data_IF_441115831959
#
_entry.id   IF_441115831959
#
_cell.length_a   1.000
_cell.length_b   1.000
_cell.length_c   1.000
_cell.angle_alpha   90.00
_cell.angle_beta   90.00
_cell.angle_gamma   90.00
#
_symmetry.space_group_name_H-M   'P 1'
#
loop_
_entity.id
_entity.type
_entity.pdbx_description
1 polymer ?
#
# COMPACT_ATOMS: atom_id res chain seq x y z
N UNK A 1 15.77 -1.05 -8.62
CA UNK A 1 14.48 -1.00 -8.08
C UNK A 1 14.53 -2.38 -7.86
N UNK A 2 14.07 -1.87 -5.89
CA UNK A 2 14.16 -2.91 -5.35
C UNK A 2 13.01 -2.99 -4.56
N UNK A 3 12.16 -4.03 -4.28
CA UNK A 3 11.01 -3.84 -3.21
C UNK A 3 11.30 -4.25 -1.71
N UNK A 4 11.29 -3.26 -1.20
CA UNK A 4 11.12 -3.17 -0.27
C UNK A 4 10.33 -3.35 1.34
N UNK A 5 10.17 -4.21 2.31
CA UNK A 5 9.27 -3.91 3.16
C UNK A 5 9.45 -3.30 4.54
N UNK A 6 8.81 -2.51 4.39
CA UNK A 6 8.47 -1.34 5.79
C UNK A 6 8.42 -2.09 7.09
N UNK A 7 9.03 -1.69 8.01
CA UNK A 7 9.05 -2.16 9.67
C UNK A 7 9.31 -0.40 9.90
N UNK A 8 9.25 -0.62 11.50
CA UNK A 8 9.88 0.26 12.81
C UNK A 8 10.75 1.04 12.05
N UNK A 9 11.81 0.11 11.84
CA UNK A 9 12.99 0.82 11.48
C UNK A 9 13.49 1.51 10.46
N UNK A 10 12.29 1.27 9.23
CA UNK A 10 12.73 1.88 8.18
C UNK A 10 11.36 3.06 7.72
N UNK A 11 10.40 2.31 8.47
CA UNK A 11 9.36 3.52 7.85
C UNK A 11 9.73 4.65 8.25
N UNK A 12 10.02 5.58 8.90
CA UNK A 12 10.39 6.66 8.77
C UNK A 12 11.37 7.87 7.96
N UNK A 13 12.00 6.78 7.57
CA UNK A 13 12.80 7.16 6.17
C UNK A 13 12.20 7.32 5.04
N UNK A 14 10.97 6.46 4.65
CA UNK A 14 10.36 6.78 3.44
C UNK A 14 8.64 7.36 3.81
N UNK A 15 8.78 7.54 4.79
CA UNK A 15 6.97 8.21 4.79
C UNK A 15 6.75 9.75 4.42
N UNK A 16 7.86 10.32 4.61
CA UNK A 16 7.27 11.71 3.65
C UNK A 16 7.11 11.39 2.07
N UNK A 17 7.97 10.63 1.38
CA UNK A 17 7.77 10.37 0.27
C UNK A 17 6.86 9.68 -0.33
N UNK A 18 6.24 8.67 0.60
CA UNK A 18 5.04 8.20 0.50
C UNK A 18 3.43 8.86 0.46
N UNK A 19 3.73 10.09 1.97
CA UNK A 19 3.00 11.10 2.01
C UNK A 19 2.72 11.83 0.27
N UNK A 20 3.45 12.13 -0.02
CA UNK A 20 4.18 13.16 -1.35
C UNK A 20 3.31 11.94 -2.15
N UNK A 21 3.25 10.85 -2.28
CA UNK A 21 2.47 10.06 -3.55
C UNK A 21 1.00 10.06 -2.91
N UNK A 22 0.81 10.03 -1.73
CA UNK A 22 -0.49 10.06 -1.03
C UNK A 22 -1.80 11.60 -1.71
N UNK A 23 -0.41 12.29 -1.65
CA UNK A 23 -1.59 14.22 -1.93
C UNK A 23 -1.72 14.06 -3.31
N UNK A 24 -0.84 12.99 -4.08
CA UNK A 24 -1.15 13.61 -5.81
C UNK A 24 -2.56 12.53 -6.06
N UNK A 25 -3.00 11.54 -5.34
CA UNK A 25 -4.23 11.06 -5.58
C UNK A 25 -5.17 12.00 -5.44
N UNK A 26 -6.07 11.55 -5.97
CA UNK A 26 -7.45 12.55 -6.13
C UNK A 26 -8.28 11.47 -6.89
N UNK A 27 -9.27 10.96 -6.37
CA UNK A 27 -10.55 10.31 -6.64
C UNK A 27 -11.75 10.51 -7.46
N UNK A 28 -12.43 10.14 -8.48
CA UNK A 28 -13.47 10.83 -8.74
C UNK A 28 -14.93 9.90 -8.11
N UNK A 29 -15.86 11.01 -7.66
CA UNK A 29 -17.02 10.88 -7.43
C UNK A 29 -17.95 11.98 -7.88
N UNK A 30 -18.85 11.31 -9.40
CA UNK A 30 -19.59 11.84 -10.34
C UNK A 30 -18.38 12.38 -10.43
N UNK A 31 -19.39 13.80 -10.52
CA UNK A 31 -18.73 15.11 -11.54
C UNK A 31 -17.73 15.96 -10.26
N UNK A 32 -17.43 15.68 -8.97
CA UNK A 32 -16.59 15.89 -7.99
C UNK A 32 -15.69 15.00 -7.67
N UNK A 33 -14.42 15.51 -6.91
CA UNK A 33 -13.55 14.98 -6.57
C UNK A 33 -13.52 14.67 -4.71
N UNK A 34 -12.46 13.81 -4.23
CA UNK A 34 -12.42 13.42 -2.88
C UNK A 34 -10.87 12.61 -3.14
N UNK A 35 -10.72 13.24 -1.38
CA UNK A 35 -8.98 12.65 -0.80
C UNK A 35 -9.65 11.75 0.29
N UNK A 36 -8.88 10.94 0.56
CA UNK A 36 -8.74 10.13 1.59
C UNK A 36 -7.81 10.42 2.49
N UNK A 37 -8.43 10.78 3.47
CA UNK A 37 -7.40 11.07 4.45
C UNK A 37 -7.13 10.08 5.72
N UNK A 38 -5.77 9.16 6.07
CA UNK A 38 -5.28 8.25 6.89
C UNK A 38 -5.39 8.70 8.01
N UNK A 39 -5.12 9.80 8.48
CA UNK A 39 -5.27 10.83 9.90
C UNK A 39 -3.62 10.76 10.10
N UNK A 40 -3.13 10.98 11.30
CA UNK A 40 -1.64 11.37 11.98
C UNK A 40 -1.03 10.49 11.79
N UNK A 41 -1.43 9.31 11.64
CA UNK A 41 -0.80 7.91 11.82
C UNK A 41 -1.13 6.95 10.32
N UNK A 42 -0.62 7.52 9.49
CA UNK A 42 -0.90 7.06 8.13
C UNK A 42 -0.89 5.16 8.00
N UNK A 43 0.21 4.92 9.11
CA UNK A 43 0.04 3.10 9.21
C UNK A 43 -1.11 2.76 10.33
N UNK A 44 -1.53 3.37 10.83
CA UNK A 44 -2.58 2.91 11.75
C UNK A 44 -3.98 2.30 11.44
N UNK A 45 -4.65 3.69 10.24
CA UNK A 45 -5.34 2.96 9.54
C UNK A 45 -5.26 1.56 8.87
N UNK A 46 -4.60 1.49 8.08
CA UNK A 46 -4.14 0.04 7.74
C UNK A 46 -3.94 -1.09 9.03
N UNK A 47 -3.50 -0.95 9.61
CA UNK A 47 -2.98 -2.42 11.21
C UNK A 47 -4.44 -2.18 11.77
N UNK A 48 -5.28 -1.06 12.08
CA UNK A 48 -6.56 -1.59 12.25
C UNK A 48 -7.82 -2.53 11.91
N UNK A 49 -7.40 -2.83 10.22
CA UNK A 49 -8.43 -3.18 9.41
C UNK A 49 -7.57 -5.26 9.28
N UNK A 50 -6.44 -5.13 10.14
CA UNK A 50 -5.82 -6.79 10.08
C UNK A 50 -3.98 -6.84 10.15
N UNK A 51 -3.53 -7.54 9.73
CA UNK A 51 -2.18 -7.55 10.10
C UNK A 51 -1.70 -7.09 8.78
N UNK A 52 -0.81 -5.96 9.08
CA UNK A 52 -0.11 -5.11 7.82
C UNK A 52 1.05 -5.55 7.33
N UNK A 53 1.17 -5.52 6.36
CA UNK A 53 2.44 -5.99 5.42
C UNK A 53 2.53 -4.71 4.47
N UNK A 54 3.45 -3.69 4.58
CA UNK A 54 3.42 -2.80 3.55
C UNK A 54 4.31 -2.58 2.75
N UNK A 55 5.01 -2.57 1.86
CA UNK A 55 5.60 -2.92 0.57
C UNK A 55 5.77 -1.24 -0.62
N UNK A 56 7.29 -1.41 -0.51
CA UNK A 56 7.35 0.13 -1.71
C UNK A 56 8.40 -0.34 -2.36
N UNK A 57 8.40 -0.05 -3.62
CA UNK A 57 9.57 0.32 -4.98
C UNK A 57 10.38 0.98 -4.61
N UNK A 58 11.56 0.56 -3.97
CA UNK A 58 12.64 2.09 -3.96
C UNK A 58 13.28 1.78 -5.52
N UNK A 59 13.76 2.89 -5.99
CA UNK A 59 14.96 3.26 -7.29
C UNK A 59 15.52 3.95 -6.61
N UNK A 60 16.60 3.31 -6.35
CA UNK A 60 18.22 4.45 -5.40
C UNK A 60 17.58 4.62 -3.91
N UNK A 61 17.12 5.92 -4.06
CA UNK A 61 16.47 6.67 -2.82
C UNK A 61 15.10 6.94 -3.26
N UNK A 62 14.53 6.73 -4.30
CA UNK A 62 13.40 7.40 -4.58
C UNK A 62 12.00 6.07 -4.32
N UNK A 63 10.97 6.53 -3.67
CA UNK A 63 9.91 5.43 -3.98
C UNK A 63 9.25 5.73 -5.02
N UNK A 64 9.03 4.56 -5.94
CA UNK A 64 8.43 4.62 -6.98
C UNK A 64 7.15 3.82 -6.96
N UNK A 65 7.02 3.87 -6.01
CA UNK A 65 5.13 3.15 -6.06
C UNK A 65 5.41 2.22 -4.43
N UNK A 66 4.02 2.42 -3.53
CA UNK A 66 3.53 1.38 -2.35
C UNK A 66 2.45 0.74 -3.01
N UNK A 67 1.92 -0.31 -1.69
CA UNK A 67 1.27 -1.39 -1.49
C UNK A 67 1.05 -1.43 -0.28
N UNK A 68 -0.05 -2.12 0.36
CA UNK A 68 -0.28 -2.50 1.56
C UNK A 68 -1.13 -3.36 1.30
N UNK A 69 -0.49 -4.32 1.85
CA UNK A 69 -1.20 -6.07 2.06
C UNK A 69 -1.54 -6.37 3.47
N UNK A 70 -3.19 -6.65 3.46
CA UNK A 70 -3.85 -6.42 5.33
C UNK A 70 -4.12 -7.72 4.83
N UNK A 71 -3.65 -8.79 6.03
CA UNK A 71 -4.25 -10.25 6.67
C UNK A 71 -5.59 -9.70 7.16
N UNK A 72 -6.61 -10.11 6.98
CA UNK A 72 -7.85 -9.74 7.71
C UNK A 72 -8.60 -10.71 7.69
N UNK A 73 -9.25 -10.57 8.84
CA UNK A 73 -10.27 -12.26 9.49
C UNK A 73 -11.61 -11.46 9.02
N UNK A 74 -12.41 -11.77 8.68
CA UNK A 74 -13.96 -11.48 8.11
C UNK A 74 -14.99 -12.20 8.37
N UNK A 75 -16.35 -12.30 8.98
CA UNK A 75 -17.23 -13.06 8.92
C UNK A 75 -17.88 -13.35 7.24
N UNK A 76 -18.22 -14.67 6.90
CA UNK A 76 -18.95 -14.64 6.06
C UNK A 76 -20.16 -15.67 6.00
N UNK A 77 -20.83 -15.92 5.44
CA UNK A 77 -22.10 -16.32 5.21
C UNK A 77 -21.47 -18.43 5.93
N UNK A 78 -20.70 -18.95 5.59
CA UNK A 78 -19.93 -19.73 6.20
C UNK A 78 -18.80 -19.68 7.34
N UNK A 79 -19.30 -18.72 8.07
CA UNK A 79 -18.12 -19.05 9.27
C UNK A 79 -17.14 -17.99 8.84
N UNK A 80 -15.87 -17.58 9.77
CA UNK A 80 -15.20 -17.00 9.74
C UNK A 80 -13.96 -17.52 8.77
N UNK A 81 -13.38 -16.06 7.88
CA UNK A 81 -12.55 -16.20 6.80
C UNK A 81 -11.39 -15.34 7.43
N UNK A 82 -9.98 -15.90 6.39
CA UNK A 82 -9.22 -15.36 6.60
C UNK A 82 -8.77 -15.30 5.06
N UNK A 83 -8.69 -13.55 4.88
CA UNK A 83 -8.72 -13.09 3.30
C UNK A 83 -7.49 -11.71 3.99
N UNK A 84 -6.73 -11.85 2.10
CA UNK A 84 -5.40 -10.72 2.18
C UNK A 84 -6.87 -9.85 1.24
N UNK A 85 -6.48 -8.37 1.96
CA UNK A 85 -6.76 -6.98 1.16
C UNK A 85 -5.53 -6.70 0.95
N UNK A 86 -5.81 -6.70 -0.63
CA UNK A 86 -3.96 -5.57 -1.04
C UNK A 86 -5.20 -4.29 -1.80
N UNK A 87 -4.08 -3.31 -1.46
CA UNK A 87 -5.04 -1.95 -0.96
C UNK A 87 -3.76 -0.75 -1.08
N UNK A 88 -4.05 0.41 -0.73
CA UNK A 88 -3.55 1.58 -1.46
C UNK A 88 -2.23 1.45 -2.12
N UNK A 89 -2.66 0.81 -2.88
CA UNK A 89 -1.78 0.48 -4.34
C UNK A 89 -1.18 1.70 -5.49
N UNK A 90 -0.31 2.55 -5.18
CA UNK A 90 0.10 3.63 -5.95
C UNK A 90 1.37 3.73 -6.49
N UNK A 91 1.00 4.12 -8.12
CA UNK A 91 2.74 4.20 -8.62
C UNK A 91 3.10 5.60 -9.01
N UNK A 92 4.21 6.29 -8.16
CA UNK A 92 4.64 7.76 -8.97
C UNK A 92 4.89 7.54 -10.56
N UNK A 93 4.19 8.81 -11.14
CA UNK A 93 3.98 8.99 -12.33
C UNK A 93 5.31 8.75 -13.19
N UNK A 94 6.43 9.05 -13.30
CA UNK A 94 7.61 8.62 -13.56
C UNK A 94 7.69 6.97 -14.16
N UNK A 95 7.01 6.16 -12.91
CA UNK A 95 7.45 5.09 -12.98
C UNK A 95 6.42 3.96 -13.50
N UNK A 96 5.30 4.52 -14.13
CA UNK A 96 3.87 3.85 -14.55
C UNK A 96 4.16 3.36 -16.00
N UNK A 97 3.31 2.42 -16.51
CA UNK A 97 3.50 1.40 -17.10
C UNK A 97 5.19 0.63 -17.29
N UNK A 98 5.37 0.29 -16.58
CA UNK A 98 6.44 -0.60 -16.37
C UNK A 98 6.33 -1.64 -15.30
N UNK A 99 5.01 -2.42 -15.20
CA UNK A 99 4.51 -2.94 -14.70
C UNK A 99 4.66 -3.65 -12.84
N UNK A 100 5.49 -2.45 -12.49
CA UNK A 100 5.37 -2.93 -11.33
C UNK A 100 4.35 -3.11 -10.19
N UNK A 101 2.47 -3.06 -10.22
CA UNK A 101 2.19 -3.50 -9.56
C UNK A 101 1.62 -4.87 -9.90
N UNK A 102 2.34 -5.29 -10.69
CA UNK A 102 2.27 -6.79 -10.80
C UNK A 102 3.35 -7.81 -10.28
N UNK A 103 4.73 -6.80 -10.40
CA UNK A 103 5.88 -7.42 -9.45
C UNK A 103 5.51 -7.39 -8.08
N UNK A 104 5.09 -6.39 -7.73
CA UNK A 104 4.93 -5.96 -6.29
C UNK A 104 3.64 -7.14 -5.78
N UNK A 105 2.69 -7.68 -6.79
CA UNK A 105 1.96 -8.95 -6.25
C UNK A 105 2.60 -10.18 -6.28
N UNK A 106 3.36 -10.08 -7.24
CA UNK A 106 4.00 -11.65 -7.90
C UNK A 106 4.68 -12.02 -6.23
N UNK A 107 5.97 -11.03 -5.86
CA UNK A 107 6.48 -10.66 -4.83
C UNK A 107 5.92 -10.92 -3.13
N UNK A 108 5.08 -10.15 -3.43
CA UNK A 108 3.89 -10.25 -2.20
C UNK A 108 3.02 -11.94 -1.89
N UNK A 109 2.69 -12.46 -2.92
CA UNK A 109 2.14 -13.63 -3.12
C UNK A 109 3.27 -15.02 -2.36
N UNK A 110 4.91 -15.08 -2.98
CA UNK A 110 5.50 -15.90 -2.76
C UNK A 110 5.95 -15.50 -1.08
N UNK A 111 5.89 -14.39 -0.67
CA UNK A 111 6.67 -14.28 0.49
C UNK A 111 5.06 -14.62 1.76
N UNK A 112 3.88 -15.19 1.35
CA UNK A 112 2.98 -14.93 2.61
C UNK A 112 2.39 -16.40 2.24
N UNK A 113 2.23 -17.41 0.63
CA UNK A 113 1.95 -18.39 0.69
C UNK A 113 2.94 -19.82 0.09
#
# INVERSE_FOLDING_TARGET
MKLVRLTLANMNRYLAQILDLEREVTYPYGDKFFKIDHGKDYFAFFERLGKLYYYIFVDKHRVAGVVAAVLRTVPSRIGIKKIWYYCDLKIHPDYRGQHLPIKMAYKFIYEIC
#
